data_IF_043385816973
#
_entry.id   IF_043385816973
#
_cell.length_a   1.000
_cell.length_b   1.000
_cell.length_c   1.000
_cell.angle_alpha   90.00
_cell.angle_beta   90.00
_cell.angle_gamma   90.00
#
_symmetry.space_group_name_H-M   'P 1'
#
loop_
_entity.id
_entity.type
_entity.pdbx_description
1 polymer ?
#
# COMPACT_ATOMS: atom_id res chain seq x y z
N UNK A 1 -7.31 1.03 -20.11
CA UNK A 1 -8.79 0.52 -20.56
C UNK A 1 -9.91 1.37 -20.31
N UNK A 2 -10.98 0.86 -22.02
CA UNK A 2 -11.94 1.77 -22.68
C UNK A 2 -13.14 2.24 -21.08
N UNK A 3 -12.98 3.84 -21.34
CA UNK A 3 -14.10 4.49 -20.14
C UNK A 3 -14.91 3.92 -20.55
N UNK A 4 -16.01 3.53 -19.60
CA UNK A 4 -17.49 3.19 -19.59
C UNK A 4 -18.08 4.41 -20.00
N UNK A 5 -18.42 5.03 -20.89
CA UNK A 5 -18.96 6.68 -20.96
C UNK A 5 -20.79 6.11 -21.72
N UNK A 6 -21.26 5.11 -21.48
CA UNK A 6 -22.34 4.49 -21.85
C UNK A 6 -23.17 4.06 -20.94
N UNK A 7 -23.18 5.41 -19.13
CA UNK A 7 -24.29 5.29 -18.61
C UNK A 7 -24.38 4.08 -17.57
N UNK A 8 -23.75 3.04 -17.62
CA UNK A 8 -23.57 1.85 -16.96
C UNK A 8 -22.98 2.62 -15.33
N UNK A 9 -23.57 1.86 -14.36
CA UNK A 9 -22.76 2.11 -13.52
C UNK A 9 -21.46 1.54 -13.41
N UNK A 10 -20.16 1.55 -11.61
CA UNK A 10 -19.70 0.62 -11.87
C UNK A 10 -19.98 -0.43 -10.94
N UNK A 11 -18.93 -1.51 -11.81
CA UNK A 11 -19.25 -2.97 -11.33
C UNK A 11 -18.47 -2.96 -9.63
N UNK A 12 -18.97 -4.05 -9.45
CA UNK A 12 -18.59 -4.67 -8.08
C UNK A 12 -16.82 -4.45 -7.81
N UNK A 13 -16.62 -5.38 -9.23
CA UNK A 13 -15.03 -5.62 -9.63
C UNK A 13 -14.22 -3.76 -9.76
N UNK A 14 -15.12 -3.06 -10.34
CA UNK A 14 -14.33 -1.73 -10.73
C UNK A 14 -14.86 -0.88 -9.74
N UNK A 15 -15.23 -0.93 -8.36
CA UNK A 15 -15.59 -0.37 -7.53
C UNK A 15 -14.66 -0.32 -6.10
N UNK A 16 -14.73 -1.59 -6.05
CA UNK A 16 -13.69 -2.06 -5.12
C UNK A 16 -12.35 -2.03 -5.65
N UNK A 17 -11.88 -2.12 -7.20
CA UNK A 17 -10.45 -2.07 -7.54
C UNK A 17 -10.23 -0.02 -6.99
N UNK A 18 -11.20 0.60 -8.11
CA UNK A 18 -11.17 2.37 -7.33
C UNK A 18 -10.93 2.28 -5.86
N UNK A 19 -11.64 1.60 -4.99
CA UNK A 19 -11.69 1.82 -3.16
C UNK A 19 -9.80 1.43 -3.26
N UNK A 20 -9.76 0.49 -3.33
CA UNK A 20 -8.05 -0.24 -3.31
C UNK A 20 -7.17 0.34 -3.69
N UNK A 21 -7.19 1.68 -5.53
CA UNK A 21 -6.29 2.37 -5.46
C UNK A 21 -6.52 3.57 -4.45
N UNK A 22 -7.46 4.25 -4.26
CA UNK A 22 -8.05 5.45 -3.47
C UNK A 22 -7.13 5.14 -1.90
N UNK A 23 -7.64 3.94 -1.28
CA UNK A 23 -6.17 3.87 -0.14
C UNK A 23 -5.19 3.90 0.09
N UNK A 24 -4.50 3.33 -1.44
CA UNK A 24 -3.34 3.25 -1.72
C UNK A 24 -2.83 4.79 -1.77
N UNK A 25 -3.31 5.62 -2.70
CA UNK A 25 -2.94 6.86 -2.59
C UNK A 25 -2.94 7.70 -1.26
N UNK A 26 -4.36 7.29 -0.29
CA UNK A 26 -4.26 8.07 0.94
C UNK A 26 -2.79 7.24 2.05
N UNK A 27 -2.35 6.03 1.86
CA UNK A 27 -1.14 5.96 2.52
C UNK A 27 0.32 6.33 2.22
N UNK A 28 0.00 6.47 0.57
CA UNK A 28 1.10 7.51 0.04
C UNK A 28 1.06 9.00 0.45
N UNK A 29 -0.27 9.46 0.38
CA UNK A 29 -0.11 11.01 0.82
C UNK A 29 0.10 11.26 2.43
N UNK A 30 -0.15 10.64 3.41
CA UNK A 30 -0.53 10.58 4.57
C UNK A 30 0.86 10.38 5.31
N UNK A 31 1.79 9.03 4.50
CA UNK A 31 2.96 9.37 4.81
C UNK A 31 4.12 10.70 4.35
N UNK A 32 3.97 10.95 3.42
CA UNK A 32 4.55 11.92 3.04
C UNK A 32 4.30 13.46 4.12
N UNK A 33 3.44 13.46 4.41
CA UNK A 33 2.81 14.54 5.22
C UNK A 33 3.22 14.30 6.75
N UNK A 34 3.14 12.95 7.41
CA UNK A 34 3.95 12.11 8.72
C UNK A 34 5.74 12.80 8.69
N UNK A 35 5.89 12.77 7.65
CA UNK A 35 7.65 12.89 7.49
C UNK A 35 7.90 14.37 7.79
N UNK A 36 7.47 14.99 7.03
CA UNK A 36 7.09 16.72 7.36
C UNK A 36 6.56 17.09 8.39
N UNK A 37 5.96 16.12 9.87
CA UNK A 37 5.15 17.12 10.47
C UNK A 37 5.85 16.93 11.45
N UNK A 38 6.29 18.71 12.16
CA UNK A 38 6.97 18.70 13.43
C UNK A 38 6.40 18.87 14.63
N UNK A 39 4.91 18.90 14.51
CA UNK A 39 3.69 18.96 15.69
C UNK A 39 4.10 17.32 16.14
N UNK A 40 4.17 17.25 17.31
CA UNK A 40 4.06 15.77 17.49
C UNK A 40 2.50 15.08 17.65
N UNK A 41 1.85 15.72 18.42
CA UNK A 41 0.19 15.44 18.39
C UNK A 41 -0.53 15.31 17.16
N UNK A 42 0.07 16.18 16.11
CA UNK A 42 -0.41 16.30 14.84
C UNK A 42 0.28 15.20 13.98
N UNK A 43 1.41 14.00 14.44
CA UNK A 43 2.14 13.65 14.13
C UNK A 43 1.71 11.93 14.21
N UNK A 44 0.73 12.23 15.85
CA UNK A 44 -0.02 11.09 16.30
C UNK A 44 -1.16 10.84 15.07
N UNK A 45 -1.83 11.92 15.40
CA UNK A 45 -3.14 11.59 14.38
C UNK A 45 -2.78 10.75 13.10
N UNK A 46 -1.75 12.03 12.56
CA UNK A 46 -1.64 11.15 11.01
C UNK A 46 -0.93 9.94 10.82
N UNK A 47 -0.57 9.28 12.05
CA UNK A 47 -0.37 7.70 12.22
C UNK A 47 -1.42 7.01 12.44
N UNK A 48 -2.25 7.00 13.42
CA UNK A 48 -3.57 6.60 13.17
C UNK A 48 -4.42 6.82 12.15
N UNK A 49 -4.17 7.65 11.14
CA UNK A 49 -4.80 8.19 10.15
C UNK A 49 -4.34 6.73 9.20
N UNK A 50 -3.29 7.10 9.08
CA UNK A 50 -2.36 5.60 8.04
C UNK A 50 -2.55 4.42 8.64
N UNK A 51 -2.43 4.35 10.06
CA UNK A 51 -2.84 3.00 10.06
C UNK A 51 -4.04 2.48 10.09
N UNK A 52 -5.30 3.23 9.71
CA UNK A 52 -6.83 3.12 9.44
C UNK A 52 -6.63 2.60 7.35
N UNK A 53 -5.88 3.25 7.22
CA UNK A 53 -5.87 3.14 6.04
C UNK A 53 -5.46 2.18 4.99
N UNK A 54 -4.10 1.44 5.40
CA UNK A 54 -3.44 0.68 5.63
C UNK A 54 -4.02 -0.68 5.82
N UNK A 55 -4.94 -0.75 7.08
CA UNK A 55 -5.98 -1.97 7.45
C UNK A 55 -7.00 -2.08 6.36
N UNK A 56 -7.83 -0.89 5.92
CA UNK A 56 -8.44 -0.79 4.93
C UNK A 56 -8.41 -1.34 3.82
N UNK A 57 -6.91 -0.91 3.13
CA UNK A 57 -6.47 -1.18 1.69
C UNK A 57 -6.16 -2.79 2.21
N UNK A 58 -5.73 -3.60 2.87
CA UNK A 58 -5.10 -4.87 3.42
C UNK A 58 -6.61 -5.47 3.00
N UNK A 59 -7.92 -5.27 3.67
CA UNK A 59 -8.94 -6.11 3.62
C UNK A 59 -9.83 -5.74 2.23
N UNK A 60 -9.67 -5.08 1.77
CA UNK A 60 -9.29 -4.59 -0.08
C UNK A 60 -9.41 -5.78 -0.73
N UNK A 61 -8.01 -5.69 -0.44
CA UNK A 61 -7.04 -6.44 -1.62
C UNK A 61 -6.92 -8.20 -0.80
N UNK A 62 -7.68 -8.08 0.36
CA UNK A 62 -8.03 -9.65 1.10
C UNK A 62 -9.19 -10.57 0.03
N UNK A 63 -10.43 -9.14 0.13
CA UNK A 63 -11.82 -9.48 -0.86
C UNK A 63 -11.30 -9.58 -2.42
N UNK A 64 -10.62 -8.38 -3.19
CA UNK A 64 -10.16 -8.88 -4.05
C UNK A 64 -9.83 -10.35 -4.92
N UNK A 65 -8.40 -10.53 -3.60
CA UNK A 65 -7.51 -12.06 -3.59
C UNK A 65 -8.35 -13.16 -3.81
N UNK A 66 -9.49 -12.96 -3.02
CA UNK A 66 -10.31 -14.21 -2.88
C UNK A 66 -11.78 -14.23 -3.91
N UNK A 67 -11.64 -13.36 -4.60
CA UNK A 67 -12.70 -13.23 -5.59
C UNK A 67 -12.04 -13.31 -6.62
N UNK A 68 -10.63 -13.96 -6.60
CA UNK A 68 -9.44 -14.26 -8.00
C UNK A 68 -9.40 -13.21 -8.91
N UNK A 69 -9.72 -11.78 -8.32
CA UNK A 69 -9.55 -10.77 -8.97
C UNK A 69 -8.24 -9.43 -8.86
N UNK A 70 -7.60 -9.88 -8.35
CA UNK A 70 -6.25 -9.91 -7.89
C UNK A 70 -5.46 -10.78 -7.40
N UNK A 71 -3.98 -10.56 -8.36
CA UNK A 71 -3.09 -11.66 -8.58
C UNK A 71 -2.01 -11.18 -8.14
N UNK A 72 -1.37 -11.82 -6.96
CA UNK A 72 0.20 -11.64 -6.53
C UNK A 72 0.82 -12.58 -6.51
N UNK A 73 1.97 -12.83 -5.96
CA UNK A 73 2.74 -14.40 -6.08
C UNK A 73 3.44 -14.08 -4.42
N UNK A 74 2.69 -14.96 -3.58
CA UNK A 74 3.80 -14.90 -2.16
C UNK A 74 5.45 -14.85 -2.29
N UNK A 75 5.82 -13.71 -1.85
CA UNK A 75 7.78 -14.15 -1.45
C UNK A 75 7.98 -15.23 -1.05
N UNK A 76 8.92 -15.94 -1.97
CA UNK A 76 9.76 -17.41 -1.17
C UNK A 76 10.82 -16.93 0.02
N UNK A 77 11.10 -18.05 0.70
CA UNK A 77 12.07 -17.05 1.87
C UNK A 77 13.11 -16.80 1.47
N UNK A 78 13.50 -17.07 0.33
CA UNK A 78 14.92 -17.26 -0.48
C UNK A 78 14.46 -15.58 -0.77
N UNK A 79 13.44 -15.43 -1.19
CA UNK A 79 13.43 -13.63 -1.81
C UNK A 79 13.68 -12.89 -0.54
N UNK A 80 12.58 -13.02 0.29
CA UNK A 80 12.77 -12.31 1.70
C UNK A 80 14.07 -12.13 2.27
N UNK A 81 15.01 -13.39 1.94
CA UNK A 81 16.24 -13.21 2.77
C UNK A 81 17.18 -12.52 2.06
N UNK A 82 17.01 -12.55 0.47
CA UNK A 82 17.97 -11.53 -0.47
C UNK A 82 17.20 -9.87 -0.33
N UNK A 83 16.29 -9.88 0.13
CA UNK A 83 15.87 -8.24 -0.16
C UNK A 83 16.49 -7.76 1.77
N UNK A 84 16.44 -8.57 2.50
CA UNK A 84 16.77 -8.12 3.87
C UNK A 84 18.47 -7.91 3.92
N UNK A 85 19.08 -8.30 3.25
CA UNK A 85 20.51 -8.44 3.25
C UNK A 85 20.87 -7.20 2.01
N UNK A 86 20.22 -6.99 1.00
CA UNK A 86 20.40 -5.62 0.22
C UNK A 86 20.04 -4.78 1.17
N UNK A 87 19.41 -4.72 2.20
CA UNK A 87 18.69 -3.36 2.98
C UNK A 87 19.79 -3.15 3.90
N UNK A 88 20.38 -4.61 4.41
CA UNK A 88 21.12 -4.04 5.75
C UNK A 88 22.60 -3.93 4.95
N UNK A 89 22.87 -3.95 3.76
CA UNK A 89 24.23 -3.59 2.98
C UNK A 89 24.10 -2.08 2.65
N UNK A 90 23.03 -1.65 2.81
CA UNK A 90 22.39 -0.45 2.15
C UNK A 90 22.37 0.77 3.17
N UNK A 91 22.16 0.04 4.18
CA UNK A 91 22.30 0.84 5.39
C UNK A 91 23.92 1.00 6.39
N UNK A 92 24.51 -0.11 5.84
CA UNK A 92 25.82 -0.07 5.80
C UNK A 92 26.97 -0.60 5.04
N UNK A 93 27.16 0.68 3.77
CA UNK A 93 27.97 0.73 2.82
C UNK A 93 29.42 0.71 2.89
N UNK A 94 30.22 1.02 3.85
CA UNK A 94 31.45 1.04 4.64
C UNK A 94 31.71 -0.05 5.08
N UNK A 95 30.96 -1.14 5.14
CA UNK A 95 31.33 -2.33 5.72
C UNK A 95 31.44 -3.49 4.71
N UNK A 96 31.70 -3.21 3.25
CA UNK A 96 31.71 -3.97 2.36
C UNK A 96 33.47 -3.77 1.58
N UNK A 97 33.98 -3.24 2.33
CA UNK A 97 35.44 -2.54 1.29
C UNK A 97 36.88 -2.88 3.10
#
# INVERSE_FOLDING_TARGET
MPNNMAGRGLTEREMLQLCLELEKGRCRSIAGTMLETTHKELRDVFTQCFENAAQNQFKLFEIMNQKGWYKTELASIEQIGKVRELMQNNLHPDDQF
#
